data_IF_483744820790
#
_entry.id   IF_483744820790
#
_cell.length_a   1.000
_cell.length_b   1.000
_cell.length_c   1.000
_cell.angle_alpha   90.00
_cell.angle_beta   90.00
_cell.angle_gamma   90.00
#
_symmetry.space_group_name_H-M   'P 1'
#
loop_
_entity.id
_entity.type
_entity.pdbx_description
1 polymer ?
#
# COMPACT_ATOMS: atom_id res chain seq x y z
N UNK A 1 5.96 -8.20 37.92
CA UNK A 1 5.52 -8.93 36.55
C UNK A 1 5.85 -7.98 35.31
N UNK A 2 7.11 -8.13 34.29
CA UNK A 2 7.26 -6.85 33.82
C UNK A 2 6.61 -7.00 32.43
N UNK A 3 5.75 -5.92 32.06
CA UNK A 3 5.11 -5.93 30.95
C UNK A 3 6.08 -5.23 29.73
N UNK A 4 6.71 -6.60 28.74
CA UNK A 4 7.59 -6.07 27.79
C UNK A 4 7.10 -5.47 27.04
N UNK A 5 7.39 -4.04 26.95
CA UNK A 5 6.74 -3.07 26.26
C UNK A 5 6.98 -3.07 24.46
N UNK A 6 6.14 -3.26 24.01
CA UNK A 6 6.55 -3.89 22.61
C UNK A 6 6.52 -2.45 21.95
N UNK A 7 7.42 -1.54 22.03
CA UNK A 7 7.72 -0.19 22.28
C UNK A 7 9.31 -0.07 21.03
N UNK A 8 8.46 0.24 19.74
CA UNK A 8 9.67 0.82 18.77
C UNK A 8 10.39 -0.50 18.04
N UNK A 9 9.91 -0.79 16.97
CA UNK A 9 10.46 -1.64 15.81
C UNK A 9 11.35 -0.19 15.64
N UNK A 10 11.34 1.25 14.96
CA UNK A 10 11.88 2.04 14.05
C UNK A 10 11.95 3.18 15.44
N UNK A 11 11.40 3.81 15.90
CA UNK A 11 10.94 5.00 16.68
C UNK A 11 12.28 5.75 17.46
N UNK A 12 12.91 4.44 17.58
CA UNK A 12 14.64 4.76 18.60
C UNK A 12 15.68 4.73 17.45
N UNK A 13 15.37 4.69 15.93
CA UNK A 13 16.27 4.75 14.72
C UNK A 13 16.30 5.17 13.90
N UNK A 14 14.80 5.78 13.71
CA UNK A 14 14.27 6.80 12.47
C UNK A 14 13.19 7.56 12.86
N UNK A 15 13.04 8.48 13.03
CA UNK A 15 11.79 9.80 12.87
C UNK A 15 11.22 9.69 11.75
N UNK A 16 9.97 9.55 12.25
CA UNK A 16 8.56 9.52 11.49
C UNK A 16 8.50 10.67 10.34
N UNK A 17 8.77 12.37 10.53
CA UNK A 17 9.04 13.01 10.39
C UNK A 17 10.15 13.28 8.89
N UNK A 18 10.91 12.78 9.43
CA UNK A 18 11.93 12.12 7.89
C UNK A 18 11.99 11.61 6.95
N UNK A 19 10.90 10.41 6.69
CA UNK A 19 10.74 9.65 6.25
C UNK A 19 9.69 8.71 5.59
N UNK A 20 8.98 8.35 4.89
CA UNK A 20 7.72 7.57 4.71
C UNK A 20 8.31 5.92 4.47
N UNK A 21 7.50 4.93 4.83
CA UNK A 21 8.03 3.75 4.73
C UNK A 21 6.69 3.05 3.97
N UNK A 22 7.69 2.21 3.17
CA UNK A 22 7.12 0.70 1.60
C UNK A 22 6.79 -0.60 2.54
N UNK A 23 5.60 -0.86 2.88
CA UNK A 23 5.11 -2.27 2.85
C UNK A 23 5.08 -2.99 1.37
N UNK A 24 5.91 -4.03 1.47
CA UNK A 24 5.51 -4.57 0.12
C UNK A 24 4.54 -6.02 0.77
N UNK A 25 4.30 -6.41 -0.57
CA UNK A 25 4.12 -8.42 -0.75
C UNK A 25 4.39 -8.98 0.87
N UNK A 26 6.10 -9.60 0.80
CA UNK A 26 6.65 -10.29 1.37
C UNK A 26 6.14 -9.65 3.24
N UNK A 27 6.35 -8.67 3.23
CA UNK A 27 6.07 -7.97 4.97
C UNK A 27 4.42 -8.19 4.92
N UNK A 28 3.70 -7.90 4.13
CA UNK A 28 2.09 -7.72 4.41
C UNK A 28 1.56 -9.19 4.05
N UNK A 29 2.01 -10.01 3.65
CA UNK A 29 1.58 -11.42 3.24
C UNK A 29 2.18 -12.32 4.90
N UNK A 30 3.50 -11.51 5.49
CA UNK A 30 3.53 -12.55 6.68
C UNK A 30 3.10 -11.84 7.56
N UNK A 31 2.74 -10.78 7.64
CA UNK A 31 2.37 -10.00 9.28
C UNK A 31 0.95 -9.37 8.86
N UNK A 32 0.41 -9.21 7.72
CA UNK A 32 -1.21 -8.72 7.06
C UNK A 32 -0.69 -7.16 7.50
N UNK A 33 -2.22 -6.47 7.61
CA UNK A 33 -2.99 -5.39 8.03
C UNK A 33 -2.42 -4.85 9.42
N UNK A 34 -2.04 -5.40 10.53
CA UNK A 34 -2.10 -4.88 11.49
C UNK A 34 -0.42 -4.53 11.68
N UNK A 35 0.60 -5.46 10.76
CA UNK A 35 1.87 -4.40 10.77
C UNK A 35 1.67 -3.33 10.35
N UNK A 36 1.01 -2.71 9.12
CA UNK A 36 0.75 -1.27 8.71
C UNK A 36 0.29 -0.32 10.02
N UNK A 37 -1.25 -1.34 11.05
CA UNK A 37 -1.42 -0.35 11.73
C UNK A 37 -0.40 0.30 12.98
N UNK A 38 0.52 -0.81 13.15
CA UNK A 38 1.61 -0.93 14.38
C UNK A 38 2.47 0.39 13.90
N UNK A 39 2.71 0.70 12.59
CA UNK A 39 3.74 1.56 11.89
C UNK A 39 3.42 2.90 12.14
N UNK A 40 1.61 2.90 11.17
CA UNK A 40 0.70 4.45 11.61
C UNK A 40 0.66 4.58 12.87
N UNK A 41 0.94 3.70 13.97
CA UNK A 41 0.73 4.27 15.57
C UNK A 41 1.61 4.86 16.08
N UNK A 42 2.78 4.58 14.83
CA UNK A 42 4.61 5.27 15.55
C UNK A 42 4.48 6.47 14.75
N UNK A 43 3.75 7.07 14.16
CA UNK A 43 3.45 7.86 13.20
C UNK A 43 3.80 8.16 11.55
N UNK A 44 4.01 6.91 11.14
CA UNK A 44 4.53 6.54 9.72
C UNK A 44 3.38 7.11 8.67
N UNK A 45 3.50 7.42 7.90
CA UNK A 45 2.91 7.36 6.44
C UNK A 45 3.50 6.15 5.80
N UNK A 46 2.17 5.37 4.68
CA UNK A 46 2.30 3.89 4.55
C UNK A 46 2.50 4.23 2.99
N UNK A 47 3.24 3.74 2.64
CA UNK A 47 2.84 3.11 0.71
C UNK A 47 2.28 1.60 0.74
N UNK A 48 1.38 1.43 0.78
CA UNK A 48 0.93 -0.29 0.56
C UNK A 48 1.42 -0.66 -0.96
N UNK A 49 2.69 -1.62 -1.00
CA UNK A 49 3.17 -1.20 -2.60
C UNK A 49 2.87 -3.26 -2.62
N UNK A 50 1.62 -3.47 -3.07
CA UNK A 50 0.92 -4.50 -3.63
C UNK A 50 0.74 -4.64 -4.89
N UNK A 51 0.89 -3.86 -5.23
CA UNK A 51 0.37 -3.92 -6.69
C UNK A 51 -0.23 -4.47 -7.38
N UNK A 52 -1.77 -4.22 -7.13
CA UNK A 52 -3.01 -4.92 -7.07
C UNK A 52 -3.18 -4.87 -8.69
N UNK A 53 -3.59 -6.14 -8.95
CA UNK A 53 -3.70 -6.84 -10.18
C UNK A 53 -4.80 -7.91 -10.46
N UNK A 54 -5.88 -7.89 -11.25
CA UNK A 54 -7.07 -8.42 -10.79
C UNK A 54 -8.04 -8.26 -11.63
N UNK A 55 -9.75 -8.81 -11.46
CA UNK A 55 -10.49 -8.36 -12.70
C UNK A 55 -10.77 -6.78 -11.75
N UNK A 56 -11.73 -6.01 -12.51
CA UNK A 56 -11.71 -4.56 -12.23
C UNK A 56 -12.61 -4.56 -10.53
N UNK A 57 -13.52 -5.56 -10.26
CA UNK A 57 -13.89 -5.58 -9.13
C UNK A 57 -13.34 -5.91 -8.10
N UNK A 58 -12.58 -6.54 -8.30
CA UNK A 58 -11.77 -7.17 -7.11
C UNK A 58 -10.29 -6.27 -6.82
N UNK A 59 -10.24 -5.60 -7.85
CA UNK A 59 -8.88 -4.41 -7.40
C UNK A 59 -10.09 -2.93 -6.77
N UNK A 60 -10.64 -2.83 -7.02
CA UNK A 60 -11.61 -1.96 -6.44
C UNK A 60 -11.85 -1.74 -4.93
N UNK A 61 -12.37 -3.36 -4.84
CA UNK A 61 -12.67 -3.91 -3.20
C UNK A 61 -10.79 -3.77 -3.05
N UNK A 62 -9.72 -4.60 -3.23
CA UNK A 62 -8.82 -4.07 -2.51
C UNK A 62 -8.04 -2.97 -2.10
N UNK A 63 -8.30 -1.76 -3.12
CA UNK A 63 -8.05 -0.86 -3.08
C UNK A 63 -8.75 -0.07 -2.32
N UNK A 64 -10.19 0.12 -1.63
CA UNK A 64 -11.00 0.69 -1.23
C UNK A 64 -10.43 -0.06 0.43
N UNK A 65 -10.31 -1.49 0.33
CA UNK A 65 -9.92 -1.94 1.64
C UNK A 65 -8.24 -1.35 2.25
N UNK A 66 -7.66 -1.11 1.58
CA UNK A 66 -6.24 -0.02 1.40
C UNK A 66 -6.29 1.52 1.84
N UNK A 67 -7.70 2.03 1.70
CA UNK A 67 -8.22 3.63 1.59
C UNK A 67 -8.60 3.23 3.38
N UNK A 68 -9.15 2.34 3.64
CA UNK A 68 -10.15 2.18 4.70
C UNK A 68 -8.79 1.71 6.09
N UNK A 69 -7.82 0.95 5.39
CA UNK A 69 -6.34 0.83 6.55
C UNK A 69 -6.11 1.89 6.26
N UNK A 70 -6.18 3.43 5.90
CA UNK A 70 -6.00 4.57 6.08
C UNK A 70 -4.06 4.73 5.67
N UNK A 71 -3.62 3.87 4.79
CA UNK A 71 -2.37 4.13 4.20
C UNK A 71 -2.79 5.46 3.34
N UNK A 72 -0.78 6.13 3.07
CA UNK A 72 -0.85 7.23 2.32
C UNK A 72 -1.10 7.04 1.27
N UNK A 73 -0.27 6.25 0.31
CA UNK A 73 -0.82 5.15 -0.88
C UNK A 73 -0.77 4.16 -1.23
N UNK A 74 -1.59 4.12 -2.08
CA UNK A 74 -1.45 2.43 -2.71
C UNK A 74 -1.41 2.30 -4.03
N UNK A 75 -1.13 1.02 -4.78
CA UNK A 75 -0.79 0.97 -6.22
C UNK A 75 -1.27 0.20 -6.89
N UNK A 76 -1.54 0.13 -8.15
CA UNK A 76 -2.18 -0.82 -8.77
C UNK A 76 -1.09 -1.29 -10.08
N UNK A 77 -1.41 -2.79 -11.20
CA UNK A 77 -0.63 -2.45 -12.38
C UNK A 77 -1.49 -1.56 -13.32
N UNK A 78 -0.57 -0.92 -14.42
CA UNK A 78 -1.29 -0.34 -15.45
C UNK A 78 -1.58 -1.48 -16.21
N UNK A 79 -0.91 -2.49 -16.38
CA UNK A 79 -1.05 -3.73 -17.33
C UNK A 79 -2.49 -4.08 -17.51
N UNK A 80 -2.48 -3.85 -16.11
CA UNK A 80 -4.65 -4.47 -15.92
C UNK A 80 -5.70 -3.56 -16.90
N UNK A 81 -5.19 -2.91 -17.34
CA UNK A 81 -6.02 -2.51 -17.84
C UNK A 81 -6.99 -1.13 -17.64
N UNK A 82 -7.58 -0.13 -18.91
CA UNK A 82 -7.92 1.10 -18.34
C UNK A 82 -9.71 0.53 -17.41
N UNK A 83 -10.34 -0.02 -17.40
CA UNK A 83 -11.43 -0.92 -16.72
C UNK A 83 -10.76 -0.90 -15.06
N UNK A 84 -9.73 -1.58 -15.21
CA UNK A 84 -9.55 -1.92 -13.46
C UNK A 84 -8.63 -0.25 -13.39
N UNK A 85 -8.14 0.04 -13.29
CA UNK A 85 -7.70 1.24 -13.29
C UNK A 85 -8.77 2.55 -12.87
N UNK A 86 -9.87 2.31 -13.80
CA UNK A 86 -11.48 3.36 -13.68
C UNK A 86 -11.94 2.79 -12.18
N UNK A 87 -12.01 1.53 -11.85
CA UNK A 87 -12.71 1.16 -10.94
C UNK A 87 -12.17 1.54 -9.90
N UNK A 88 -10.90 1.29 -9.31
CA UNK A 88 -9.86 1.30 -8.43
C UNK A 88 -9.54 2.97 -8.40
N UNK A 89 -10.04 3.22 -8.54
CA UNK A 89 -9.64 4.95 -8.65
C UNK A 89 -11.47 5.46 -8.28
N UNK A 90 -12.50 4.98 -9.33
CA UNK A 90 -13.16 5.11 -8.77
C UNK A 90 -14.18 4.53 -7.05
N UNK A 91 -14.01 3.86 -6.67
CA UNK A 91 -13.65 3.07 -5.28
C UNK A 91 -12.88 4.15 -4.56
N UNK A 92 -12.14 5.13 -4.39
CA UNK A 92 -11.87 5.71 -3.52
C UNK A 92 -12.55 7.62 -3.56
N UNK A 93 -13.57 7.07 -4.02
CA UNK A 93 -14.50 8.48 -4.24
C UNK A 93 -14.80 8.89 -2.78
N UNK A 94 -15.19 7.93 -2.53
CA UNK A 94 -16.38 8.15 -1.06
C UNK A 94 -15.13 8.48 -0.04
N UNK A 95 -13.32 8.30 0.14
CA UNK A 95 -13.10 8.77 1.01
C UNK A 95 -12.65 10.19 0.69
N UNK A 96 -12.89 11.10 -0.30
CA UNK A 96 -12.80 12.18 -0.14
C UNK A 96 -11.00 12.73 -0.30
N UNK A 97 -11.14 13.66 0.49
CA UNK A 97 -9.41 14.29 0.86
C UNK A 97 -8.51 12.79 1.41
N UNK A 98 -8.89 11.96 2.41
CA UNK A 98 -8.24 11.05 3.00
C UNK A 98 -8.29 10.13 1.96
N UNK A 99 -8.33 9.98 0.88
CA UNK A 99 -8.23 8.88 0.18
C UNK A 99 -6.85 9.07 -0.11
N UNK A 100 -6.25 7.96 0.02
CA UNK A 100 -4.80 7.30 -0.96
C UNK A 100 -4.54 8.17 -1.89
N UNK A 101 -3.20 8.34 -2.00
CA UNK A 101 -2.75 8.63 -3.45
C UNK A 101 -2.81 6.97 -4.27
N UNK A 102 -3.45 7.14 -5.75
CA UNK A 102 -3.35 5.79 -5.88
C UNK A 102 -2.34 6.48 -7.23
N UNK A 103 -1.27 5.20 -7.32
CA UNK A 103 -0.35 5.23 -8.60
C UNK A 103 -0.51 3.90 -9.66
N UNK A 104 0.46 3.90 -10.61
CA UNK A 104 0.11 2.59 -11.20
C UNK A 104 1.59 2.26 -12.03
N UNK A 105 1.76 0.82 -11.27
CA UNK A 105 3.26 0.40 -12.03
C UNK A 105 3.15 -0.07 -13.51
N UNK A 106 3.84 0.70 -13.90
CA UNK A 106 4.26 0.26 -15.38
C UNK A 106 5.03 -0.96 -15.70
N UNK A 107 6.17 -0.91 -16.31
CA UNK A 107 6.83 -1.69 -16.34
C UNK A 107 7.74 -1.89 -15.41
N UNK A 108 8.12 -3.10 -14.66
CA UNK A 108 8.94 -3.34 -13.28
C UNK A 108 10.42 -3.16 -13.74
N UNK A 109 10.92 -2.59 -13.23
CA UNK A 109 12.25 -2.19 -13.10
C UNK A 109 13.16 -3.30 -13.73
N UNK A 110 12.98 -4.51 -13.24
CA UNK A 110 13.69 -5.94 -13.10
C UNK A 110 13.74 -6.39 -14.87
N UNK A 111 12.58 -6.04 -15.44
CA UNK A 111 12.00 -6.44 -17.13
C UNK A 111 13.06 -5.66 -17.90
N UNK A 112 13.30 -6.44 -18.97
CA UNK A 112 13.76 -6.15 -20.08
C UNK A 112 13.01 -6.42 -21.54
N UNK A 113 13.61 -5.97 -22.77
CA UNK A 113 12.57 -6.60 -24.30
C UNK A 113 12.14 -8.06 -23.87
N UNK A 114 13.02 -8.79 -23.22
CA UNK A 114 13.18 -10.38 -23.57
C UNK A 114 12.22 -10.93 -22.85
N UNK A 115 11.88 -9.90 -21.86
CA UNK A 115 10.42 -10.30 -20.88
C UNK A 115 8.97 -10.30 -21.66
N UNK A 116 9.36 -9.34 -22.18
CA UNK A 116 7.74 -7.97 -22.78
C UNK A 116 7.15 -8.86 -24.20
N UNK A 117 7.39 -10.13 -24.50
CA UNK A 117 6.88 -10.47 -25.91
C UNK A 117 5.30 -11.31 -26.06
#
# INVERSE_FOLDING_TARGET
>A
MKTKKVHSILHNVIDPSSCRLKIGKEMFTRFGPQFVTQLQQQGFDIFLDLKFHDIPNTVARAVAAAADLGVWMVNVHASGGSRMMRAAKESLSSFGKEAPLLTAVTVLTSMDQSDLH
#
